data_IF_041263647538
#
_entry.id   IF_041263647538
#
_cell.length_a   1.000
_cell.length_b   1.000
_cell.length_c   1.000
_cell.angle_alpha   90.00
_cell.angle_beta   90.00
_cell.angle_gamma   90.00
#
_symmetry.space_group_name_H-M   'P 1'
#
loop_
_entity.id
_entity.type
_entity.pdbx_description
1 polymer ?
#
# COMPACT_ATOMS: atom_id res chain seq x y z
N UNK A 1 -40.97 -2.25 5.41
CA UNK A 1 -40.03 -2.32 6.67
C UNK A 1 -38.60 -2.75 6.02
N UNK A 2 -38.02 -1.60 6.35
CA UNK A 2 -36.79 -2.43 5.24
C UNK A 2 -35.69 -2.95 6.07
N UNK A 3 -35.40 -4.51 6.54
CA UNK A 3 -34.52 -4.71 7.12
C UNK A 3 -33.53 -4.80 6.60
N UNK A 4 -32.39 -3.91 7.15
CA UNK A 4 -30.91 -3.97 6.76
C UNK A 4 -30.15 -4.76 8.21
N UNK A 5 -29.97 -6.23 7.30
CA UNK A 5 -29.31 -7.05 8.30
C UNK A 5 -28.47 -6.37 9.35
N UNK A 6 -28.24 -6.32 10.66
CA UNK A 6 -27.09 -5.89 11.37
C UNK A 6 -26.28 -7.28 10.86
N UNK A 7 -24.61 -6.81 10.51
CA UNK A 7 -23.78 -7.59 10.38
C UNK A 7 -23.35 -8.61 11.82
N UNK A 8 -24.20 -9.84 12.34
CA UNK A 8 -23.24 -10.50 13.03
C UNK A 8 -21.89 -10.78 13.25
N UNK A 9 -21.56 -10.19 14.44
CA UNK A 9 -20.04 -9.68 14.69
C UNK A 9 -18.98 -10.85 15.14
N UNK A 10 -18.99 -12.37 14.40
CA UNK A 10 -18.39 -13.14 14.81
C UNK A 10 -17.42 -14.05 13.65
N UNK A 11 -16.12 -12.95 13.29
CA UNK A 11 -15.20 -14.05 12.86
C UNK A 11 -14.28 -13.90 13.30
N UNK A 12 -13.50 -14.75 14.54
CA UNK A 12 -12.44 -15.17 14.96
C UNK A 12 -11.16 -15.81 14.47
N UNK A 13 -10.43 -14.81 13.05
CA UNK A 13 -9.75 -15.96 12.67
C UNK A 13 -8.27 -15.90 13.16
N UNK A 14 -8.18 -16.98 13.55
CA UNK A 14 -6.66 -16.37 14.15
C UNK A 14 -5.73 -17.56 13.04
N UNK A 15 -5.75 -17.16 12.47
CA UNK A 15 -4.45 -17.31 11.62
C UNK A 15 -3.55 -16.08 11.19
N UNK A 16 -2.01 -16.58 12.00
CA UNK A 16 -0.97 -16.22 12.10
C UNK A 16 0.51 -16.41 11.00
N UNK A 17 0.10 -15.30 10.02
CA UNK A 17 1.21 -15.12 9.26
C UNK A 17 1.45 -13.72 9.18
N UNK A 18 2.76 -13.10 9.85
CA UNK A 18 3.05 -11.77 10.23
C UNK A 18 3.78 -10.80 9.28
N UNK A 19 2.84 -10.36 8.11
CA UNK A 19 3.17 -9.21 7.40
C UNK A 19 3.10 -8.10 8.31
N UNK A 20 3.63 -7.71 9.03
CA UNK A 20 4.16 -6.34 10.48
C UNK A 20 3.94 -5.61 9.46
N UNK A 21 2.84 -4.66 9.34
CA UNK A 21 2.33 -3.45 8.74
C UNK A 21 3.23 -2.14 9.64
N UNK A 22 2.58 -1.02 9.21
CA UNK A 22 3.54 0.15 10.01
C UNK A 22 2.72 0.15 11.43
N UNK A 23 2.24 -0.32 11.91
CA UNK A 23 1.84 0.00 13.13
C UNK A 23 1.27 -1.60 13.54
N UNK A 24 1.44 -2.60 13.74
CA UNK A 24 1.34 -3.81 13.85
C UNK A 24 -0.23 -4.53 13.86
N UNK A 25 -0.86 -3.27 13.16
CA UNK A 25 -2.12 -4.15 12.51
C UNK A 25 -2.35 -4.78 11.41
N UNK A 26 -2.83 -5.87 11.50
CA UNK A 26 -3.26 -6.53 10.32
C UNK A 26 -3.80 -5.69 9.12
N UNK A 27 -3.14 -5.94 7.78
CA UNK A 27 -4.19 -5.71 6.71
C UNK A 27 -5.56 -6.19 6.92
N UNK A 28 -6.68 -5.50 6.59
CA UNK A 28 -8.47 -6.15 6.64
C UNK A 28 -8.49 -7.42 5.14
N UNK A 29 -7.20 -6.63 4.74
CA UNK A 29 -8.06 -8.23 3.76
C UNK A 29 -6.68 -7.81 2.73
N UNK A 30 -5.99 -9.35 2.54
CA UNK A 30 -4.42 -9.90 1.68
C UNK A 30 -5.21 -10.20 0.76
N UNK A 31 -4.19 -9.91 -0.49
CA UNK A 31 -4.90 -9.86 -1.78
C UNK A 31 -3.96 -11.49 -2.44
N UNK A 32 -4.05 -12.21 -2.92
CA UNK A 32 -3.83 -13.53 -3.08
C UNK A 32 -3.13 -13.38 -4.82
N UNK A 33 -3.93 -12.82 -5.09
CA UNK A 33 -3.49 -12.52 -6.61
C UNK A 33 -2.12 -11.83 -6.53
N UNK A 34 -1.52 -10.71 -5.49
CA UNK A 34 -0.28 -9.68 -5.57
C UNK A 34 0.61 -11.14 -5.40
N UNK A 35 0.45 -12.32 -4.84
CA UNK A 35 1.59 -13.10 -4.74
C UNK A 35 2.00 -14.05 -6.05
N UNK A 36 1.13 -14.03 -6.89
CA UNK A 36 1.26 -14.60 -7.80
C UNK A 36 1.49 -13.87 -9.42
N UNK A 37 1.22 -12.63 -9.20
CA UNK A 37 1.22 -11.53 -10.75
C UNK A 37 3.07 -11.26 -10.77
N UNK A 38 3.39 -11.62 -12.09
CA UNK A 38 4.57 -11.37 -12.48
C UNK A 38 4.57 -9.94 -13.53
N UNK A 39 5.31 -8.82 -13.79
CA UNK A 39 4.97 -7.30 -14.37
C UNK A 39 6.27 -7.32 -15.48
N UNK A 40 6.10 -7.83 -17.01
CA UNK A 40 7.05 -7.39 -17.78
C UNK A 40 6.91 -5.53 -17.84
N UNK A 41 8.28 -5.39 -17.46
CA UNK A 41 8.47 -3.92 -17.37
C UNK A 41 9.14 -3.45 -18.78
N UNK A 42 9.51 -4.04 -19.71
CA UNK A 42 10.10 -3.74 -21.35
C UNK A 42 8.74 -3.44 -22.05
N UNK A 43 7.71 -4.48 -22.21
CA UNK A 43 6.84 -4.34 -22.65
C UNK A 43 5.80 -2.56 -22.97
N UNK A 44 6.16 -2.25 -21.99
CA UNK A 44 5.10 -1.05 -21.80
C UNK A 44 6.29 0.40 -21.50
N UNK A 45 5.91 1.09 -22.02
CA UNK A 45 7.40 2.06 -22.92
C UNK A 45 7.76 2.80 -21.79
N UNK A 46 6.53 3.43 -20.70
CA UNK A 46 6.00 3.94 -19.50
C UNK A 46 7.14 3.37 -18.04
N UNK A 47 7.00 1.98 -18.58
CA UNK A 47 7.42 1.35 -17.36
C UNK A 47 9.19 1.21 -17.34
N UNK A 48 9.59 1.48 -18.41
CA UNK A 48 11.56 1.50 -18.51
C UNK A 48 11.89 2.31 -17.82
N UNK A 49 11.35 3.39 -17.30
CA UNK A 49 11.66 4.08 -15.74
C UNK A 49 12.21 3.05 -14.53
N UNK A 50 11.29 2.40 -14.20
CA UNK A 50 11.43 1.54 -13.01
C UNK A 50 12.80 -0.09 -13.46
N UNK A 51 13.45 0.00 -14.68
CA UNK A 51 14.52 -0.92 -14.70
C UNK A 51 15.92 -0.34 -13.32
N UNK A 52 16.06 -1.15 -12.90
CA UNK A 52 17.65 -1.42 -12.32
C UNK A 52 18.86 -1.37 -13.59
N UNK A 53 18.80 -3.11 -14.18
CA UNK A 53 19.39 -3.43 -14.72
C UNK A 53 18.93 -3.59 -16.70
N UNK A 54 19.58 -3.81 -17.06
CA UNK A 54 18.85 -3.55 -18.66
C UNK A 54 18.38 -4.52 -19.13
N UNK A 55 18.90 -5.60 -18.55
CA UNK A 55 18.32 -7.12 -18.68
C UNK A 55 16.87 -7.44 -18.06
N UNK A 56 16.56 -6.64 -17.24
CA UNK A 56 15.53 -6.90 -16.23
C UNK A 56 14.36 -7.08 -17.03
N UNK A 57 13.08 -7.97 -17.28
CA UNK A 57 11.99 -8.16 -18.01
C UNK A 57 11.08 -8.47 -17.00
N UNK A 58 11.20 -9.35 -16.33
CA UNK A 58 9.62 -9.81 -15.23
C UNK A 58 10.42 -9.42 -14.04
N UNK A 59 9.36 -8.83 -12.80
CA UNK A 59 9.94 -8.96 -11.85
C UNK A 59 8.34 -9.04 -11.07
N UNK A 60 8.66 -9.47 -9.35
CA UNK A 60 7.55 -9.39 -8.92
C UNK A 60 6.63 -8.22 -8.22
N UNK A 61 5.47 -8.64 -7.59
CA UNK A 61 4.37 -7.43 -7.69
C UNK A 61 5.17 -6.61 -6.73
N UNK A 62 5.59 -7.18 -5.55
CA UNK A 62 6.32 -6.65 -4.44
C UNK A 62 7.12 -5.59 -4.77
N UNK A 63 8.02 -6.30 -5.45
CA UNK A 63 9.41 -5.31 -6.29
C UNK A 63 8.93 -4.29 -6.91
N UNK A 64 7.93 -4.36 -7.90
CA UNK A 64 7.25 -3.41 -8.94
C UNK A 64 6.80 -2.37 -8.05
N UNK A 65 5.66 -2.92 -7.14
CA UNK A 65 5.21 -1.58 -6.18
C UNK A 65 6.20 -0.90 -5.50
N UNK A 66 7.00 -1.50 -4.96
CA UNK A 66 8.49 -0.30 -4.07
C UNK A 66 8.76 0.58 -5.04
N UNK A 67 9.28 -0.09 -6.42
CA UNK A 67 9.75 1.03 -7.33
C UNK A 67 8.70 2.04 -8.03
N UNK A 68 7.59 1.61 -8.08
CA UNK A 68 6.65 2.00 -8.38
C UNK A 68 6.78 3.41 -7.43
N UNK A 69 6.22 3.37 -5.95
CA UNK A 69 6.21 4.14 -4.89
C UNK A 69 7.57 4.55 -5.24
N UNK A 70 8.76 4.46 -4.66
CA UNK A 70 10.25 5.13 -5.18
C UNK A 70 10.02 6.14 -6.39
N UNK A 71 9.55 5.86 -7.50
CA UNK A 71 9.96 6.76 -8.40
C UNK A 71 8.74 7.83 -8.49
N UNK A 72 7.31 7.18 -7.71
CA UNK A 72 6.34 8.33 -7.59
C UNK A 72 7.13 9.43 -6.29
N UNK A 73 7.75 8.76 -5.74
CA UNK A 73 8.47 10.07 -4.46
C UNK A 73 9.57 11.20 -4.61
N UNK A 74 10.42 10.27 -5.60
CA UNK A 74 11.09 10.67 -6.23
C UNK A 74 10.87 12.31 -7.80
N UNK A 75 9.51 11.76 -8.20
CA UNK A 75 9.15 12.61 -9.16
C UNK A 75 8.60 13.69 -8.57
N UNK A 76 7.30 12.81 -7.19
CA UNK A 76 6.57 14.51 -6.45
C UNK A 76 7.39 14.28 -5.33
N UNK A 77 8.32 15.14 -5.31
CA UNK A 77 9.27 15.60 -3.85
C UNK A 77 8.08 16.33 -2.92
N UNK A 78 7.12 17.49 -3.52
CA UNK A 78 6.78 18.43 -2.65
C UNK A 78 4.87 18.44 -2.99
N UNK A 79 4.87 18.07 -1.80
CA UNK A 79 3.19 18.22 -2.07
C UNK A 79 2.93 18.99 -0.86
N UNK A 80 2.76 19.92 -0.65
CA UNK A 80 2.94 21.25 0.37
C UNK A 80 1.10 21.47 0.64
N UNK A 81 0.19 20.49 -0.17
CA UNK A 81 -0.92 20.21 0.23
C UNK A 81 -1.40 18.99 1.21
N UNK A 82 -0.55 18.34 1.12
CA UNK A 82 -0.65 17.03 1.80
C UNK A 82 0.27 17.18 2.94
N UNK A 83 1.15 18.04 3.37
CA UNK A 83 1.89 18.06 4.52
C UNK A 83 1.30 18.27 5.85
N UNK A 84 1.00 17.35 6.18
CA UNK A 84 0.10 16.91 7.33
C UNK A 84 1.07 17.89 8.58
N UNK A 85 0.78 19.45 8.48
CA UNK A 85 0.94 20.07 9.70
C UNK A 85 1.44 18.91 10.91
N UNK A 86 2.44 18.92 11.62
CA UNK A 86 2.64 17.69 12.74
C UNK A 86 2.94 18.69 13.80
N UNK A 87 1.49 19.59 13.74
CA UNK A 87 1.18 20.38 14.96
C UNK A 87 0.38 19.10 16.12
N UNK A 88 1.89 19.07 16.72
CA UNK A 88 1.70 18.11 18.25
C UNK A 88 0.37 18.77 18.74
N UNK A 89 -0.72 17.37 19.34
CA UNK A 89 -2.11 17.76 19.36
C UNK A 89 -1.86 18.23 20.63
N UNK A 90 -1.30 19.13 20.97
CA UNK A 90 -0.98 20.34 22.76
C UNK A 90 -2.46 20.68 22.72
N UNK A 91 -3.54 19.60 23.16
CA UNK A 91 -4.38 20.61 24.37
C UNK A 91 -5.13 21.45 23.47
N UNK A 92 -6.06 21.18 22.99
CA UNK A 92 -7.70 21.74 22.68
C UNK A 92 -8.14 21.78 23.51
N UNK A 93 -7.71 22.17 25.47
CA UNK A 93 -8.71 22.10 26.38
C UNK A 93 -9.74 22.45 26.10
N UNK A 94 -11.11 21.91 25.90
CA UNK A 94 -13.04 22.04 25.80
C UNK A 94 -12.80 22.57 27.37
N UNK A 95 -13.07 24.05 27.20
CA UNK A 95 -13.72 24.87 28.03
C UNK A 95 -15.56 24.64 28.30
#
# INVERSE_FOLDING_TARGET
>A
MDYFPTYEEDMAHEDEEDVVGINGRKPVWVDEEEEMIEVDIVKVLRLRKLRKDEHEHFISWKEYEARLHGQHAKLNPFTGWADMDKKSFSSCRIR
#
